data_IF_574786887710
#
_entry.id   IF_574786887710
#
_cell.length_a   1.000
_cell.length_b   1.000
_cell.length_c   1.000
_cell.angle_alpha   90.00
_cell.angle_beta   90.00
_cell.angle_gamma   90.00
#
_symmetry.space_group_name_H-M   'P 1'
#
loop_
_entity.id
_entity.type
_entity.pdbx_description
1 polymer ?
#
# COMPACT_ATOMS: atom_id res chain seq x y z
N UNK A 1 -5.55 35.37 9.98
CA UNK A 1 -5.06 34.60 11.38
C UNK A 1 -5.76 35.88 12.18
N UNK A 2 -5.82 35.74 13.64
CA UNK A 2 -6.00 36.29 14.90
C UNK A 2 -5.76 36.23 16.03
N UNK A 3 -5.57 36.41 17.29
CA UNK A 3 -4.64 36.54 18.42
C UNK A 3 -6.62 34.97 18.82
N UNK A 4 -7.11 34.41 18.50
CA UNK A 4 -8.92 33.94 18.35
C UNK A 4 -8.36 32.96 17.79
N UNK A 5 -7.56 32.79 16.44
CA UNK A 5 -7.62 31.86 15.13
C UNK A 5 -6.10 31.89 14.52
N UNK A 6 -5.20 31.36 15.25
CA UNK A 6 -3.63 31.16 15.09
C UNK A 6 -3.65 30.06 13.84
N UNK A 7 -2.21 30.99 12.72
CA UNK A 7 -2.29 29.87 12.13
C UNK A 7 -2.16 28.82 11.53
N UNK A 8 -1.90 27.82 10.98
CA UNK A 8 -2.45 26.51 11.39
C UNK A 8 -1.17 25.92 11.64
N UNK A 9 -0.26 26.38 11.65
CA UNK A 9 1.47 26.32 11.37
C UNK A 9 2.19 27.09 11.85
N UNK A 10 3.04 27.12 12.71
CA UNK A 10 4.39 27.80 13.16
C UNK A 10 5.68 28.20 12.36
N UNK A 11 5.99 27.38 11.24
CA UNK A 11 6.72 27.63 10.17
C UNK A 11 6.56 28.48 9.70
N UNK A 12 7.80 29.41 8.83
CA UNK A 12 7.19 30.22 8.14
C UNK A 12 7.23 29.85 6.19
N UNK A 13 7.89 28.65 6.60
CA UNK A 13 8.30 28.33 5.19
C UNK A 13 6.85 27.35 4.72
N UNK A 14 6.91 26.76 5.69
CA UNK A 14 5.28 25.42 5.54
C UNK A 14 4.30 26.24 4.43
N UNK A 15 3.62 25.39 3.43
CA UNK A 15 2.48 25.22 2.82
C UNK A 15 1.20 24.33 3.41
N UNK A 16 0.89 25.12 4.32
CA UNK A 16 -0.40 24.43 4.90
C UNK A 16 -2.26 24.73 4.45
N UNK A 17 -3.05 23.70 4.29
CA UNK A 17 -4.41 23.57 4.69
C UNK A 17 -5.11 23.02 5.68
N UNK A 18 -5.55 23.69 6.57
CA UNK A 18 -6.27 22.94 7.75
C UNK A 18 -7.68 23.56 7.06
N UNK A 19 -8.78 21.98 7.32
CA UNK A 19 -9.70 22.03 6.87
C UNK A 19 -10.92 21.92 7.94
N UNK A 20 -11.89 22.61 8.47
CA UNK A 20 -12.86 22.34 9.25
C UNK A 20 -13.49 20.92 9.87
N UNK A 21 -13.10 20.08 8.93
CA UNK A 21 -13.06 18.65 9.51
C UNK A 21 -11.97 17.90 10.06
N UNK A 22 -10.82 18.65 9.66
CA UNK A 22 -9.51 18.10 10.64
C UNK A 22 -8.62 17.45 9.65
N UNK A 23 -9.65 17.42 8.03
CA UNK A 23 -8.79 17.84 6.95
C UNK A 23 -6.98 18.47 6.66
N UNK A 24 -5.97 17.84 6.29
CA UNK A 24 -4.78 18.45 6.76
C UNK A 24 -3.73 18.72 5.17
N UNK A 25 -3.31 18.98 4.60
CA UNK A 25 -2.17 19.39 3.70
C UNK A 25 -1.23 20.10 3.44
N UNK A 26 0.01 19.53 4.24
CA UNK A 26 1.18 20.44 4.57
C UNK A 26 2.26 20.28 3.83
N UNK A 27 3.02 21.22 2.98
CA UNK A 27 4.64 20.70 2.49
C UNK A 27 5.42 21.89 3.37
N UNK A 28 6.51 21.08 4.15
CA UNK A 28 7.31 21.44 4.89
C UNK A 28 8.75 21.02 4.18
N UNK A 29 9.51 22.47 3.63
CA UNK A 29 10.43 22.73 2.78
C UNK A 29 11.70 22.36 3.67
N UNK A 30 12.27 22.32 5.12
CA UNK A 30 13.04 22.01 5.73
C UNK A 30 13.43 20.26 5.91
N UNK A 31 12.25 19.74 5.65
CA UNK A 31 12.13 18.09 6.01
C UNK A 31 11.80 17.45 3.75
N UNK A 32 11.33 18.62 3.22
CA UNK A 32 10.75 17.80 2.12
C UNK A 32 9.09 17.03 2.15
N UNK A 33 8.81 17.28 3.33
CA UNK A 33 7.83 16.30 3.61
C UNK A 33 6.39 16.92 3.19
N UNK A 34 5.78 16.10 2.37
CA UNK A 34 4.09 15.94 1.79
C UNK A 34 2.88 15.48 2.76
N UNK A 35 2.89 15.73 3.79
CA UNK A 35 1.80 14.88 4.76
C UNK A 35 0.74 15.61 4.53
N UNK A 36 -0.36 14.44 4.22
CA UNK A 36 -2.04 14.53 4.41
C UNK A 36 -2.54 13.70 5.33
N UNK A 37 -3.22 13.98 6.51
CA UNK A 37 -3.83 13.32 7.51
C UNK A 37 -5.37 13.77 7.57
N UNK A 38 -6.29 13.01 8.52
CA UNK A 38 -7.55 13.41 8.82
C UNK A 38 -8.38 13.15 7.67
N UNK A 39 -8.12 12.99 6.27
CA UNK A 39 -8.97 12.68 5.36
C UNK A 39 -9.55 11.25 5.11
N UNK A 40 -10.77 11.05 5.01
CA UNK A 40 -11.69 9.79 4.88
C UNK A 40 -11.58 8.71 3.87
N UNK A 41 -10.83 9.57 2.61
CA UNK A 41 -11.14 8.92 1.30
C UNK A 41 -10.16 9.73 0.40
N UNK A 42 -9.25 9.02 -0.68
CA UNK A 42 -8.37 9.94 -1.32
C UNK A 42 -8.59 9.06 -3.01
N UNK A 43 -8.90 10.04 -3.88
CA UNK A 43 -8.47 9.55 -5.14
C UNK A 43 -7.98 9.90 -6.43
N UNK A 44 -7.37 9.31 -7.12
CA UNK A 44 -5.83 9.96 -8.10
C UNK A 44 -6.81 9.46 -9.11
N UNK A 45 -6.84 10.17 -10.09
CA UNK A 45 -7.40 10.00 -11.61
C UNK A 45 -6.27 10.71 -12.52
N UNK A 46 -6.00 9.79 -13.38
CA UNK A 46 -4.96 10.38 -14.26
C UNK A 46 -5.17 9.31 -15.89
N UNK A 47 -5.41 9.98 -17.15
CA UNK A 47 -5.89 9.44 -18.03
C UNK A 47 -4.91 8.48 -19.01
N UNK A 48 -3.57 9.00 -18.77
CA UNK A 48 -2.31 8.39 -18.34
C UNK A 48 -1.80 7.02 -18.33
N UNK A 49 -1.13 7.80 -17.19
CA UNK A 49 -0.52 6.97 -15.51
C UNK A 49 -0.22 8.00 -14.54
N UNK A 50 0.23 7.05 -13.09
CA UNK A 50 0.47 7.19 -11.98
C UNK A 50 1.90 6.71 -11.81
N UNK A 51 2.90 7.64 -11.07
CA UNK A 51 4.22 6.76 -11.24
C UNK A 51 4.57 6.96 -10.15
N UNK A 52 4.92 6.34 -8.83
CA UNK A 52 4.98 6.52 -7.60
C UNK A 52 6.83 6.07 -7.60
N UNK A 53 7.80 7.28 -7.22
CA UNK A 53 8.98 6.87 -7.61
C UNK A 53 9.92 7.30 -6.28
N UNK A 54 10.22 5.97 -5.48
CA UNK A 54 10.98 5.80 -4.00
C UNK A 54 12.23 4.77 -4.46
N UNK A 55 12.53 5.41 -2.87
CA UNK A 55 13.75 4.34 -2.76
C UNK A 55 13.02 3.14 -1.68
N UNK A 56 11.90 4.00 -1.45
CA UNK A 56 11.69 2.50 -0.13
C UNK A 56 9.46 2.73 -0.19
N UNK A 57 8.99 2.19 -0.48
CA UNK A 57 7.54 2.32 -0.78
C UNK A 57 6.79 1.10 0.42
N UNK A 58 6.38 1.86 1.69
CA UNK A 58 5.31 1.37 2.45
C UNK A 58 4.01 1.35 2.20
N UNK A 59 3.45 0.39 2.53
CA UNK A 59 1.85 0.56 2.27
C UNK A 59 1.23 -0.14 3.40
N UNK A 60 0.46 0.62 4.45
CA UNK A 60 -0.22 -0.05 5.71
C UNK A 60 -1.68 0.21 5.21
N UNK A 61 -2.41 -1.08 4.86
CA UNK A 61 -3.72 -1.32 5.32
C UNK A 61 -4.28 -2.93 5.27
N UNK A 62 -5.17 -2.79 6.11
CA UNK A 62 -6.07 -4.39 6.37
C UNK A 62 -5.92 -4.56 5.05
N UNK A 63 -6.58 -4.52 4.07
CA UNK A 63 -6.79 -5.29 2.45
C UNK A 63 -6.40 -4.18 1.32
N UNK A 64 -5.18 -4.88 0.62
CA UNK A 64 -5.00 -4.39 -0.60
C UNK A 64 -5.62 -4.95 -2.17
N UNK A 65 -6.20 -4.20 -2.74
CA UNK A 65 -7.37 -4.74 -4.57
C UNK A 65 -6.52 -4.20 -4.99
N UNK A 66 -5.73 -5.03 -6.33
CA UNK A 66 -5.18 -4.88 -7.51
C UNK A 66 -6.40 -5.50 -8.34
N UNK A 67 -6.95 -4.85 -9.54
CA UNK A 67 -7.52 -5.25 -10.28
C UNK A 67 -6.87 -5.46 -11.71
N UNK A 68 -5.72 -5.12 -12.34
CA UNK A 68 -4.70 -5.27 -13.18
C UNK A 68 -3.64 -6.43 -13.18
N UNK A 69 -3.12 -6.62 -14.27
CA UNK A 69 -1.88 -7.30 -14.35
C UNK A 69 -1.44 -6.58 -13.45
N UNK A 70 -0.31 -7.64 -12.86
CA UNK A 70 1.19 -7.13 -12.12
C UNK A 70 2.28 -7.99 -12.36
N UNK A 71 3.72 -7.11 -12.43
CA UNK A 71 4.77 -7.83 -12.70
C UNK A 71 5.65 -7.27 -11.44
N UNK A 72 6.06 -8.29 -10.78
CA UNK A 72 7.11 -8.43 -9.63
C UNK A 72 7.99 -8.38 -9.92
N UNK A 73 9.20 -7.81 -10.09
CA UNK A 73 10.69 -8.00 -10.47
C UNK A 73 11.63 -8.16 -8.70
N UNK A 74 11.99 -8.86 -8.97
CA UNK A 74 12.86 -9.48 -7.60
C UNK A 74 12.00 -10.42 -6.87
N UNK A 75 12.44 -10.39 -4.98
CA UNK A 75 11.75 -11.33 -4.50
C UNK A 75 10.99 -11.07 -3.61
N UNK A 76 9.59 -12.58 -3.61
CA UNK A 76 8.27 -11.87 -2.95
C UNK A 76 8.37 -12.67 -1.51
N UNK A 77 8.36 -11.96 -0.60
CA UNK A 77 7.90 -12.52 0.90
C UNK A 77 6.71 -12.89 1.44
N UNK A 78 5.84 -13.94 1.33
CA UNK A 78 4.82 -13.71 1.81
C UNK A 78 4.37 -14.80 2.85
N UNK A 79 3.74 -14.05 3.92
CA UNK A 79 3.38 -15.00 5.26
C UNK A 79 1.87 -14.32 5.89
N UNK A 80 1.45 -15.07 7.36
CA UNK A 80 0.75 -14.57 7.76
C UNK A 80 -0.62 -15.10 7.37
N UNK A 81 -0.21 -16.02 6.24
CA UNK A 81 -1.90 -17.24 5.98
C UNK A 81 -1.40 -17.86 4.62
N UNK A 82 -2.31 -18.10 4.01
CA UNK A 82 -2.09 -18.99 2.52
C UNK A 82 -1.99 -17.78 1.32
N UNK A 83 -1.18 -18.32 0.62
CA UNK A 83 -0.91 -17.65 -0.64
C UNK A 83 -1.68 -18.39 -1.89
N UNK A 84 -3.04 -17.77 -2.47
CA UNK A 84 -3.82 -18.66 -3.07
C UNK A 84 -4.12 -18.02 -4.61
N UNK A 85 -4.03 -18.80 -5.85
CA UNK A 85 -3.61 -18.35 -7.01
C UNK A 85 -5.26 -19.08 -7.31
N UNK A 86 -6.32 -18.73 -7.83
CA UNK A 86 -7.46 -19.73 -8.52
C UNK A 86 -8.12 -21.05 -7.71
N UNK A 87 -8.05 -20.77 -6.16
CA UNK A 87 -8.15 -21.81 -5.23
C UNK A 87 -7.35 -23.24 -5.17
N UNK A 88 -5.92 -22.51 -5.52
CA UNK A 88 -4.73 -23.41 -5.79
C UNK A 88 -4.10 -22.67 -4.23
N UNK A 89 -3.89 -23.53 -3.24
CA UNK A 89 -2.66 -22.83 -2.11
C UNK A 89 -1.41 -23.34 -2.30
N UNK A 90 -0.61 -22.10 -2.32
CA UNK A 90 0.95 -22.33 -3.27
C UNK A 90 1.91 -23.21 -2.61
N UNK A 91 1.44 -23.29 -1.53
CA UNK A 91 2.57 -23.89 -0.24
C UNK A 91 1.67 -25.30 -0.08
N UNK A 92 0.37 -25.79 -0.26
CA UNK A 92 -0.28 -26.64 0.35
C UNK A 92 -0.49 -27.56 -1.09
N UNK A 93 -0.63 -27.51 -2.49
CA UNK A 93 -0.67 -27.73 -3.35
C UNK A 93 -0.38 -29.35 -3.69
N UNK A 94 -1.35 -30.20 -4.36
CA UNK A 94 -0.95 -31.39 -4.81
C UNK A 94 -1.77 -31.37 -6.24
N UNK A 95 -0.71 -32.68 -6.57
CA UNK A 95 -0.72 -32.74 -7.88
C UNK A 95 -1.66 -34.76 -8.26
N UNK A 96 -3.30 -34.41 -9.08
CA UNK A 96 -3.64 -35.55 -9.54
C UNK A 96 -3.41 -36.60 -10.53
N UNK A 97 -4.02 -37.73 -10.84
CA UNK A 97 -3.08 -37.77 -12.65
C UNK A 97 -2.09 -38.87 -12.25
N UNK A 98 -1.49 -38.86 -11.79
CA UNK A 98 -0.19 -39.78 -11.07
C UNK A 98 -0.39 -41.35 -10.96
N UNK A 99 0.59 -42.07 -11.51
CA UNK A 99 0.75 -43.26 -11.09
C UNK A 99 1.24 -43.20 -9.31
N UNK A 100 -0.09 -43.56 -8.31
CA UNK A 100 0.07 -43.59 -7.30
C UNK A 100 1.24 -44.90 -6.54
N UNK A 101 2.22 -44.11 -5.91
CA UNK A 101 3.04 -45.12 -5.52
C UNK A 101 2.46 -45.36 -3.63
N UNK A 102 3.36 -46.47 -3.32
CA UNK A 102 3.14 -46.71 -2.14
C UNK A 102 2.66 -45.45 -1.07
N UNK A 103 3.47 -44.48 -1.44
CA UNK A 103 4.44 -43.03 -0.21
C UNK A 103 2.98 -41.75 -0.90
N UNK A 104 3.49 -41.31 -0.18
CA UNK A 104 2.61 -39.72 -0.65
C UNK A 104 3.98 -38.91 -1.38
N UNK A 105 3.42 -37.67 -2.19
CA UNK A 105 4.55 -36.83 -2.48
C UNK A 105 4.65 -36.27 -1.58
N UNK A 106 4.16 -35.54 -0.45
CA UNK A 106 4.31 -34.51 0.59
C UNK A 106 3.67 -33.43 -0.11
N UNK A 107 3.51 -32.27 0.76
CA UNK A 107 3.88 -31.06 0.19
C UNK A 107 4.69 -30.25 -0.04
N UNK A 108 5.01 -28.98 -0.79
CA UNK A 108 6.27 -28.52 -1.09
C UNK A 108 7.40 -28.52 0.67
N UNK A 109 8.89 -28.64 0.59
CA UNK A 109 9.83 -28.63 1.07
C UNK A 109 10.56 -27.43 1.04
#
# INVERSE_FOLDING_TARGET
YSNQFAPPSASVDACVTEHPDGGWFEYEPATGRWYVRGIKSMVIEAADNITLKTSEFVLEADRTRINSEVVINGGVTQGGGAMSSNGIVVDAHQHTGVLKGGDTTGGPV
#
